data_IF_514862137461
#
_entry.id   IF_514862137461
#
_cell.length_a   1.000
_cell.length_b   1.000
_cell.length_c   1.000
_cell.angle_alpha   90.00
_cell.angle_beta   90.00
_cell.angle_gamma   90.00
#
_symmetry.space_group_name_H-M   'P 1'
#
loop_
_entity.id
_entity.type
_entity.pdbx_description
1 polymer ?
#
# COMPACT_ATOMS: atom_id res chain seq x y z
N UNK A 1 19.05 13.35 -4.29
CA UNK A 1 17.85 14.48 -5.04
C UNK A 1 19.31 15.76 -5.13
N UNK A 2 19.64 15.41 -6.86
CA UNK A 2 20.37 16.81 -7.40
C UNK A 2 20.62 17.06 -8.55
N UNK A 3 19.23 15.96 -9.41
CA UNK A 3 19.33 15.88 -11.13
C UNK A 3 17.90 16.95 -11.38
N UNK A 4 17.43 17.60 -10.64
CA UNK A 4 16.30 18.86 -10.86
C UNK A 4 16.89 20.19 -10.73
N UNK A 5 18.05 20.83 -10.34
CA UNK A 5 19.06 22.05 -10.72
C UNK A 5 19.58 21.94 -11.39
N UNK A 6 19.47 20.97 -12.73
CA UNK A 6 20.45 21.15 -13.82
C UNK A 6 19.41 21.92 -14.34
N UNK A 7 20.17 23.30 -15.02
CA UNK A 7 19.23 23.88 -16.08
C UNK A 7 19.33 23.10 -17.39
N UNK A 8 17.67 23.16 -18.09
CA UNK A 8 17.61 22.03 -19.36
C UNK A 8 16.94 20.93 -18.55
N UNK A 9 17.32 20.74 -17.87
CA UNK A 9 16.34 18.77 -17.35
C UNK A 9 15.25 19.44 -16.87
N UNK A 10 13.89 18.83 -18.08
CA UNK A 10 12.67 19.29 -17.80
C UNK A 10 12.12 18.60 -16.74
N UNK A 11 12.25 17.65 -15.96
CA UNK A 11 12.01 17.58 -14.44
C UNK A 11 13.21 16.38 -14.08
N UNK A 12 12.81 16.61 -12.33
CA UNK A 12 13.58 15.86 -11.57
C UNK A 12 12.73 14.10 -10.91
N UNK A 13 13.20 13.37 -10.47
CA UNK A 13 12.50 12.21 -10.48
C UNK A 13 13.13 11.40 -8.98
N UNK A 14 12.71 11.17 -8.08
CA UNK A 14 13.05 10.12 -6.83
C UNK A 14 12.14 9.18 -6.83
N UNK A 15 13.11 7.79 -6.48
CA UNK A 15 12.26 6.73 -6.61
C UNK A 15 12.60 6.12 -5.23
N UNK A 16 11.89 5.17 -4.34
CA UNK A 16 11.50 4.64 -2.85
C UNK A 16 10.82 3.34 -3.21
N UNK A 17 11.58 2.54 -3.22
CA UNK A 17 11.22 0.83 -3.04
C UNK A 17 10.73 0.32 -1.64
N UNK A 18 10.93 1.27 -0.65
CA UNK A 18 10.17 1.40 0.49
C UNK A 18 9.69 2.34 1.25
N UNK A 19 8.57 3.12 0.89
CA UNK A 19 8.11 4.54 1.29
C UNK A 19 7.95 4.62 2.56
N UNK A 20 7.68 3.48 3.22
CA UNK A 20 7.74 3.60 5.05
C UNK A 20 9.04 3.77 5.60
N UNK A 21 10.32 3.69 4.65
CA UNK A 21 11.84 4.18 5.46
C UNK A 21 11.87 5.49 4.96
N UNK A 22 11.42 6.13 3.83
CA UNK A 22 11.62 7.00 3.31
C UNK A 22 11.07 8.68 3.88
N UNK A 23 12.51 9.41 4.35
CA UNK A 23 12.48 10.67 4.59
C UNK A 23 12.39 11.97 4.02
N UNK A 24 12.21 11.50 2.88
CA UNK A 24 12.03 12.92 1.65
C UNK A 24 11.43 12.38 0.60
N UNK A 25 10.43 12.58 0.96
CA UNK A 25 9.42 13.18 -0.54
C UNK A 25 9.00 14.21 -0.92
N UNK A 26 8.77 14.70 -2.09
CA UNK A 26 8.45 15.46 -2.76
C UNK A 26 7.94 16.56 -1.84
N UNK A 27 6.74 16.28 -1.56
CA UNK A 27 5.44 16.96 -0.97
C UNK A 27 5.49 16.59 0.68
N UNK A 28 5.82 15.88 1.41
CA UNK A 28 5.68 15.13 2.91
C UNK A 28 7.08 15.04 3.19
N UNK A 29 7.42 15.77 4.17
CA UNK A 29 8.80 15.59 4.76
C UNK A 29 9.00 14.17 5.15
N UNK A 30 8.17 13.37 5.56
CA UNK A 30 8.05 11.90 6.17
C UNK A 30 7.15 11.31 5.88
N UNK A 31 7.05 10.33 5.91
CA UNK A 31 5.66 9.13 5.50
C UNK A 31 5.40 8.61 6.91
N UNK A 32 4.59 8.70 8.13
CA UNK A 32 4.73 8.22 9.37
C UNK A 32 3.95 7.26 9.15
N UNK A 33 4.52 5.88 7.89
CA UNK A 33 3.15 4.18 8.17
C UNK A 33 3.61 3.72 8.17
N UNK A 34 3.64 2.74 9.55
CA UNK A 34 4.47 1.63 9.91
C UNK A 34 3.67 0.55 8.95
N UNK A 35 4.41 -0.19 7.90
CA UNK A 35 3.37 -1.45 7.27
C UNK A 35 3.32 -2.60 7.80
N UNK A 36 3.68 -3.27 8.95
CA UNK A 36 3.95 -3.98 9.52
C UNK A 36 2.56 -4.15 10.01
N UNK A 37 2.17 -2.91 10.95
CA UNK A 37 1.86 -3.07 11.97
C UNK A 37 0.24 -2.13 11.97
N UNK A 38 0.50 -0.92 10.50
CA UNK A 38 -1.00 -0.54 10.18
C UNK A 38 -1.84 -1.31 8.92
N UNK A 39 -0.99 -2.01 8.34
CA UNK A 39 -1.16 -3.14 7.67
C UNK A 39 -2.50 -4.20 8.09
N UNK A 40 -1.61 -4.42 9.70
CA UNK A 40 -2.10 -5.56 10.43
C UNK A 40 -3.35 -5.37 10.91
N UNK A 41 -3.18 -4.15 11.33
CA UNK A 41 -4.78 -3.65 12.15
C UNK A 41 -5.79 -2.80 10.60
N UNK A 42 -5.28 -2.52 9.23
CA UNK A 42 -6.30 -2.64 8.42
C UNK A 42 -7.15 -4.02 7.99
N UNK A 43 -6.26 -4.77 7.81
CA UNK A 43 -6.50 -6.07 7.73
C UNK A 43 -7.61 -7.11 8.73
N UNK A 44 -7.43 -6.76 10.05
CA UNK A 44 -8.23 -7.26 11.12
C UNK A 44 -9.45 -6.15 10.70
N UNK A 45 -9.71 -4.95 10.65
CA UNK A 45 -10.72 -4.07 11.16
C UNK A 45 -11.54 -4.56 9.59
N UNK A 46 -11.18 -4.77 8.33
CA UNK A 46 -11.45 -5.04 7.24
C UNK A 46 -12.30 -7.08 7.35
N UNK A 47 -11.93 -7.32 8.04
CA UNK A 47 -12.63 -8.71 8.15
C UNK A 47 -13.23 -8.71 9.27
N UNK A 48 -13.35 -7.89 10.31
CA UNK A 48 -14.02 -8.17 11.43
C UNK A 48 -15.97 -7.43 10.55
N UNK A 49 -15.09 -6.44 10.09
CA UNK A 49 -16.25 -5.64 8.87
C UNK A 49 -16.86 -6.53 7.74
N UNK A 50 -16.33 -7.70 7.54
CA UNK A 50 -16.56 -8.37 6.65
C UNK A 50 -17.95 -9.76 7.17
N UNK A 51 -17.19 -9.54 8.29
CA UNK A 51 -18.55 -10.82 9.24
C UNK A 51 -18.42 -12.45 8.64
N UNK A 52 -16.96 -12.59 7.74
CA UNK A 52 -16.78 -13.85 7.67
C UNK A 52 -16.08 -14.87 8.94
N UNK A 53 -16.08 -14.15 9.74
CA UNK A 53 -15.25 -14.67 10.81
C UNK A 53 -15.53 -14.31 11.92
N UNK A 54 -16.19 -15.24 12.82
CA UNK A 54 -16.32 -14.75 14.42
C UNK A 54 -15.72 -13.86 15.62
N UNK A 55 -14.38 -14.18 15.50
CA UNK A 55 -13.68 -13.44 16.30
C UNK A 55 -12.48 -12.84 15.11
N UNK A 56 -11.92 -11.78 15.21
CA UNK A 56 -10.31 -11.35 14.86
C UNK A 56 -9.59 -10.57 15.50
N UNK A 57 -8.23 -10.96 15.93
CA UNK A 57 -7.78 -10.17 15.85
C UNK A 57 -6.27 -10.12 15.21
N UNK A 58 -5.57 -8.95 15.97
CA UNK A 58 -4.06 -8.52 15.57
C UNK A 58 -3.48 -8.90 16.32
N UNK A 59 -1.90 -9.82 15.78
CA UNK A 59 -0.76 -10.15 16.83
C UNK A 59 0.73 -9.94 16.26
N UNK A 60 0.93 -9.14 17.10
CA UNK A 60 2.74 -9.69 16.59
C UNK A 60 3.34 -10.46 16.84
N UNK A 61 3.50 -11.61 16.61
CA UNK A 61 4.31 -13.12 17.06
C UNK A 61 4.10 -13.33 18.26
N UNK A 62 2.76 -13.07 18.72
CA UNK A 62 2.06 -13.68 20.08
C UNK A 62 0.79 -14.79 20.35
N UNK A 63 0.06 -14.72 20.61
CA UNK A 63 -1.20 -15.71 20.96
C UNK A 63 -1.40 -16.15 19.41
N UNK A 64 -0.81 -16.93 19.01
CA UNK A 64 -1.30 -17.88 17.57
C UNK A 64 -2.01 -19.05 18.20
N UNK A 65 -1.54 -19.38 19.33
CA UNK A 65 -2.26 -20.90 19.99
C UNK A 65 -3.64 -21.09 20.05
N UNK A 66 -4.60 -20.10 20.18
CA UNK A 66 -5.98 -19.45 20.63
C UNK A 66 -6.60 -19.67 19.33
N UNK A 67 -6.03 -19.38 18.21
CA UNK A 67 -6.41 -19.06 16.60
C UNK A 67 -6.71 -20.54 16.27
N UNK A 68 -7.41 -20.78 15.08
CA UNK A 68 -8.33 -22.15 14.84
C UNK A 68 -7.42 -21.70 12.85
N UNK A 69 -7.27 -20.41 12.75
CA UNK A 69 -7.02 -19.41 11.89
C UNK A 69 -5.92 -18.84 12.12
N UNK A 70 -5.01 -18.40 10.82
CA UNK A 70 -4.00 -17.59 10.79
C UNK A 70 -4.32 -17.07 9.51
N UNK A 71 -4.32 -15.70 9.40
CA UNK A 71 -3.77 -14.79 8.11
C UNK A 71 -2.19 -14.42 8.27
N UNK A 72 -1.84 -14.63 7.20
CA UNK A 72 -0.25 -14.20 7.19
C UNK A 72 -0.37 -13.00 6.00
N UNK A 73 0.12 -11.78 6.25
CA UNK A 73 0.82 -10.73 4.91
C UNK A 73 1.99 -10.67 4.34
N UNK A 74 2.53 -10.35 3.34
CA UNK A 74 3.78 -9.91 3.26
C UNK A 74 2.81 -9.34 2.01
N UNK A 75 4.49 -8.09 2.38
CA UNK A 75 4.27 -6.93 1.45
C UNK A 75 5.28 -7.49 0.39
N UNK A 76 5.09 -7.80 -0.71
CA UNK A 76 6.30 -7.72 -1.86
C UNK A 76 6.95 -6.62 -2.41
N UNK A 77 6.15 -5.50 -2.86
CA UNK A 77 6.57 -4.67 -3.56
C UNK A 77 5.43 -3.27 -2.91
N UNK A 78 6.38 -1.96 -2.83
CA UNK A 78 6.01 -1.10 -2.19
C UNK A 78 6.59 0.27 -2.84
N UNK A 79 6.40 0.29 -4.61
CA UNK A 79 7.10 1.39 -5.27
C UNK A 79 6.28 2.73 -4.80
N UNK A 80 7.04 3.65 -4.43
CA UNK A 80 7.35 5.10 -4.67
C UNK A 80 7.59 5.71 -5.51
N UNK A 81 7.10 6.55 -6.56
CA UNK A 81 8.18 7.17 -7.67
C UNK A 81 7.37 8.82 -7.91
N UNK A 82 8.40 9.74 -7.61
CA UNK A 82 7.62 10.83 -7.78
C UNK A 82 8.40 11.64 -8.41
N UNK A 83 7.90 12.18 -9.42
CA UNK A 83 8.53 13.27 -10.44
C UNK A 83 8.16 14.69 -10.16
N UNK A 84 8.74 15.29 -10.31
CA UNK A 84 9.17 17.00 -9.91
C UNK A 84 8.85 17.57 -11.77
N UNK A 85 8.44 18.41 -11.80
CA UNK A 85 8.50 19.10 -12.96
C UNK A 85 9.10 20.70 -12.93
N UNK A 86 10.06 20.81 -13.67
CA UNK A 86 10.95 22.01 -13.20
C UNK A 86 10.83 22.50 -14.90
N UNK A 87 9.93 22.31 -15.79
CA UNK A 87 9.67 22.95 -17.18
C UNK A 87 11.15 23.53 -18.09
N UNK A 88 12.44 22.29 -17.38
CA UNK A 88 13.72 22.62 -17.69
C UNK A 88 14.17 24.73 -17.30
N UNK A 89 13.35 24.98 -16.74
CA UNK A 89 14.06 26.72 -16.15
C UNK A 89 14.37 26.22 -15.00
N UNK A 90 14.83 25.15 -13.96
CA UNK A 90 15.51 24.77 -12.78
C UNK A 90 14.88 25.74 -11.73
N UNK A 91 15.30 26.46 -11.26
CA UNK A 91 15.00 27.27 -9.92
C UNK A 91 13.90 28.24 -10.23
N UNK A 92 13.73 28.47 -11.79
CA UNK A 92 12.49 29.31 -12.49
C UNK A 92 11.19 28.55 -12.52
N UNK A 93 11.19 27.27 -12.69
CA UNK A 93 9.86 26.36 -12.53
C UNK A 93 8.99 26.46 -11.60
N UNK A 94 9.33 27.29 -10.42
CA UNK A 94 8.17 27.03 -9.43
C UNK A 94 7.17 28.42 -10.13
N UNK A 95 7.40 29.60 -11.00
CA UNK A 95 6.48 30.28 -11.02
C UNK A 95 5.74 29.88 -12.23
N UNK A 96 5.55 28.84 -12.81
CA UNK A 96 4.87 27.95 -13.67
C UNK A 96 3.54 27.55 -12.63
N UNK A 97 4.05 26.75 -11.71
CA UNK A 97 2.97 26.70 -10.50
C UNK A 97 2.22 27.50 -9.87
N UNK A 98 2.64 28.62 -9.92
CA UNK A 98 2.11 29.97 -9.80
C UNK A 98 0.43 29.72 -10.77
N UNK A 99 1.00 29.73 -12.43
CA UNK A 99 -0.11 29.96 -13.18
C UNK A 99 -0.61 28.79 -13.18
N UNK A 100 -0.47 27.83 -12.17
CA UNK A 100 -1.29 26.62 -12.06
C UNK A 100 -0.92 25.06 -13.36
N UNK A 101 0.46 25.40 -13.57
CA UNK A 101 0.88 24.27 -14.29
C UNK A 101 1.05 22.69 -13.16
N UNK A 102 1.24 21.75 -13.75
CA UNK A 102 1.40 21.05 -12.59
C UNK A 102 2.86 20.91 -11.92
N UNK A 103 2.98 20.90 -10.68
CA UNK A 103 4.08 20.88 -9.89
C UNK A 103 4.61 19.11 -9.87
N UNK A 104 4.14 18.28 -9.84
CA UNK A 104 4.72 16.72 -10.21
C UNK A 104 3.53 15.97 -10.15
N UNK A 105 4.13 14.75 -10.55
CA UNK A 105 3.44 13.55 -10.70
C UNK A 105 3.84 12.65 -9.79
N UNK A 106 2.93 12.01 -8.83
CA UNK A 106 3.61 10.86 -8.18
C UNK A 106 2.92 9.35 -8.72
N UNK A 107 3.54 8.08 -8.51
CA UNK A 107 3.46 6.95 -9.07
C UNK A 107 3.27 6.11 -7.82
N UNK A 108 2.44 5.05 -7.55
CA UNK A 108 2.34 4.39 -6.17
C UNK A 108 2.41 3.25 -6.97
N UNK A 109 2.94 1.87 -6.24
CA UNK A 109 2.63 0.69 -6.36
C UNK A 109 2.89 -0.35 -5.04
N UNK A 110 1.54 -1.18 -4.75
CA UNK A 110 1.54 -1.84 -4.00
C UNK A 110 1.07 -3.48 -4.17
N UNK A 111 2.26 -4.18 -3.73
CA UNK A 111 1.66 -5.89 -3.97
C UNK A 111 2.03 -6.09 -2.67
N UNK A 112 1.04 -6.86 -2.40
CA UNK A 112 0.71 -7.53 -1.31
C UNK A 112 0.49 -9.17 -1.19
N UNK A 113 0.73 -10.05 -0.53
CA UNK A 113 0.17 -11.10 -0.53
C UNK A 113 -0.05 -11.63 0.63
N UNK A 114 -1.64 -12.60 0.32
CA UNK A 114 -2.24 -12.91 1.55
C UNK A 114 -1.84 -14.29 1.48
N UNK A 115 -1.70 -14.80 2.63
CA UNK A 115 -2.42 -16.74 3.06
C UNK A 115 -2.95 -16.80 4.32
N UNK A 116 -3.95 -17.77 4.36
CA UNK A 116 -4.46 -18.30 5.29
C UNK A 116 -4.20 -19.74 5.99
N UNK A 117 -3.66 -19.83 6.97
CA UNK A 117 -3.27 -21.19 7.17
C UNK A 117 -3.74 -21.67 8.52
N UNK A 118 -4.05 -22.73 8.78
CA UNK A 118 -4.46 -23.72 9.49
C UNK A 118 -3.29 -23.51 10.84
N UNK A 119 -3.64 -24.03 11.74
CA UNK A 119 -2.93 -24.39 13.15
C UNK A 119 -1.47 -25.09 12.57
N UNK A 120 -2.00 -26.37 11.77
CA UNK A 120 -1.02 -27.21 11.70
C UNK A 120 -0.15 -26.53 10.62
N UNK A 121 -0.01 -25.56 9.86
CA UNK A 121 0.52 -24.75 9.66
C UNK A 121 0.34 -25.04 7.57
N UNK A 122 -0.90 -25.83 7.46
CA UNK A 122 -1.41 -25.99 6.41
C UNK A 122 -1.93 -24.62 5.48
N UNK A 123 -1.42 -24.31 4.03
CA UNK A 123 -2.37 -23.29 3.81
C UNK A 123 -3.41 -23.59 3.02
N UNK A 124 -4.25 -23.30 3.42
CA UNK A 124 -5.49 -23.43 2.52
C UNK A 124 -6.15 -22.45 1.85
N UNK A 125 -5.47 -20.88 1.61
CA UNK A 125 -5.75 -20.04 0.81
C UNK A 125 -4.60 -19.25 0.52
N UNK A 126 -4.14 -19.09 -0.45
CA UNK A 126 -3.26 -18.10 -0.90
C UNK A 126 -3.70 -16.77 -1.97
N UNK A 127 -3.29 -15.72 -2.15
CA UNK A 127 -3.72 -15.20 -2.83
C UNK A 127 -2.43 -13.45 -3.29
N UNK A 128 -2.42 -13.18 -4.31
CA UNK A 128 -1.24 -11.85 -4.44
C UNK A 128 -2.33 -10.68 -4.82
N UNK A 129 -2.28 -9.68 -4.08
CA UNK A 129 -3.44 -8.54 -4.38
C UNK A 129 -2.49 -7.31 -4.52
N UNK A 130 -2.44 -6.05 -5.27
CA UNK A 130 -1.89 -5.18 -5.84
C UNK A 130 -2.76 -4.08 -6.93
N UNK A 131 -1.99 -3.27 -7.06
CA UNK A 131 -2.49 -2.30 -7.61
C UNK A 131 -1.67 -1.16 -7.65
N UNK A 132 -1.58 -0.44 -9.08
CA UNK A 132 -0.92 1.42 -9.07
C UNK A 132 -1.98 1.98 -9.34
N UNK A 133 -1.53 3.26 -8.70
CA UNK A 133 -1.95 4.58 -9.17
C UNK A 133 -1.16 5.97 -9.30
N UNK A 134 -1.73 6.63 -9.96
CA UNK A 134 -0.70 7.84 -10.48
C UNK A 134 -1.47 8.78 -10.07
N UNK A 135 -0.98 10.01 -9.47
CA UNK A 135 -1.67 11.59 -9.12
C UNK A 135 -1.17 12.49 -9.67
N UNK A 136 -1.34 13.40 -10.41
CA UNK A 136 -0.85 14.25 -10.99
C UNK A 136 -0.96 15.68 -9.73
N UNK A 137 -0.21 16.30 -9.31
CA UNK A 137 0.56 17.43 -8.23
C UNK A 137 0.02 18.69 -9.25
N UNK A 138 -0.41 19.87 -8.38
CA UNK A 138 0.20 21.31 -8.37
C UNK A 138 -0.32 22.16 -7.21
N UNK A 139 -0.09 23.12 -7.72
CA UNK A 139 -0.26 23.83 -6.35
C UNK A 139 -1.45 24.15 -5.73
N UNK A 140 -2.64 24.22 -6.53
CA UNK A 140 -3.91 24.16 -6.18
C UNK A 140 -4.84 23.11 -6.45
N UNK A 141 -3.79 21.75 -6.71
CA UNK A 141 -4.76 20.44 -6.51
C UNK A 141 -3.64 19.23 -5.91
N UNK A 142 -4.33 18.30 -5.50
CA UNK A 142 -3.49 17.27 -4.40
C UNK A 142 -2.00 17.27 -4.34
N UNK A 143 -1.91 18.48 -4.17
CA UNK A 143 -0.83 18.72 -3.56
C UNK A 143 -0.56 18.31 -2.10
N UNK A 144 0.49 17.34 -1.86
CA UNK A 144 0.38 16.72 -0.27
C UNK A 144 -0.30 15.20 -0.46
N UNK A 145 -0.64 15.22 -1.14
CA UNK A 145 -1.27 13.15 -1.35
C UNK A 145 -0.73 12.68 -2.24
N UNK A 146 0.79 12.71 -2.16
CA UNK A 146 1.33 11.41 -3.07
C UNK A 146 1.41 10.31 -2.56
N UNK A 147 1.57 10.31 -0.87
CA UNK A 147 1.65 8.98 -0.33
C UNK A 147 0.31 8.76 0.22
N UNK A 148 -0.39 9.71 0.68
CA UNK A 148 -2.30 9.17 1.06
C UNK A 148 -2.33 8.06 0.07
N UNK A 149 -2.37 7.75 -1.19
CA UNK A 149 -2.81 7.28 -2.03
C UNK A 149 -2.20 5.47 -1.74
N UNK A 150 -1.40 5.35 -1.12
CA UNK A 150 -1.12 4.31 -0.32
C UNK A 150 -2.21 3.24 0.13
N UNK A 151 -2.58 4.13 1.09
CA UNK A 151 -3.92 3.78 2.49
C UNK A 151 -5.04 3.13 1.34
N UNK A 152 -5.45 4.07 0.25
CA UNK A 152 -6.40 3.56 -0.61
C UNK A 152 -5.97 2.52 -1.36
N UNK A 153 -4.77 2.12 -2.24
CA UNK A 153 -4.60 0.96 -2.75
C UNK A 153 -4.44 -0.64 -1.63
N UNK A 154 -4.17 -0.23 -0.32
CA UNK A 154 -4.18 -1.29 1.03
C UNK A 154 -5.62 -1.17 0.65
N UNK A 155 -6.69 -0.70 0.86
CA UNK A 155 -7.89 -1.40 1.03
C UNK A 155 -8.57 -1.86 -0.35
N UNK A 156 -8.23 -1.08 -1.13
CA UNK A 156 -8.65 -1.82 -2.60
C UNK A 156 -8.01 -3.39 -2.49
N UNK A 157 -6.67 -4.05 -2.39
CA UNK A 157 -5.80 -4.94 -2.27
C UNK A 157 -6.99 -5.77 -1.28
N UNK A 158 -7.05 -5.53 0.29
CA UNK A 158 -7.76 -6.13 1.00
C UNK A 158 -9.13 -6.50 0.95
N UNK A 159 -10.53 -5.50 -0.02
CA UNK A 159 -11.12 -5.55 -0.36
C UNK A 159 -11.57 -6.49 -1.33
N UNK A 160 -10.57 -6.38 -2.51
CA UNK A 160 -10.60 -8.12 -3.34
C UNK A 160 -10.02 -9.33 -2.99
N UNK A 161 -9.17 -9.07 -1.72
CA UNK A 161 -8.73 -10.37 -0.77
C UNK A 161 -9.88 -10.99 0.05
N UNK A 162 -11.05 -10.18 0.06
CA UNK A 162 -11.98 -10.35 1.22
C UNK A 162 -13.10 -11.07 0.39
N UNK A 163 -12.96 -10.72 -1.08
CA UNK A 163 -14.05 -11.08 -2.27
C UNK A 163 -13.99 -12.32 -2.33
N UNK A 164 -12.40 -12.56 -3.18
CA UNK A 164 -11.80 -13.82 -3.11
C UNK A 164 -12.01 -14.91 -2.13
N UNK A 165 -11.60 -14.40 -0.91
CA UNK A 165 -11.70 -15.53 0.44
C UNK A 165 -13.51 -16.04 0.70
N UNK A 166 -14.45 -14.82 0.75
CA UNK A 166 -15.84 -15.18 0.67
C UNK A 166 -16.59 -16.16 -0.48
N UNK A 167 -15.69 -16.20 -1.31
CA UNK A 167 -16.03 -17.39 -2.96
C UNK A 167 -15.59 -18.48 -2.29
N UNK A 168 -13.94 -18.87 -1.66
CA UNK A 168 -13.43 -19.87 -1.53
C UNK A 168 -13.94 -20.63 -0.17
N UNK A 169 -14.59 -19.76 0.75
CA UNK A 169 -15.38 -20.05 1.89
C UNK A 169 -15.78 -21.11 2.58
N UNK A 170 -16.36 -21.85 1.30
CA UNK A 170 -17.08 -22.94 1.52
C UNK A 170 -16.43 -24.36 1.57
N UNK A 171 -14.75 -24.08 0.60
CA UNK A 171 -14.19 -24.96 -0.09
C UNK A 171 -13.03 -25.09 1.29
N UNK A 172 -12.82 -23.88 1.77
CA UNK A 172 -12.05 -24.42 2.99
C UNK A 172 -12.63 -24.64 4.03
N UNK A 173 -13.62 -24.28 4.57
CA UNK A 173 -14.84 -25.11 5.69
C UNK A 173 -14.89 -27.01 5.86
N UNK A 174 -15.16 -26.82 4.05
CA UNK A 174 -14.91 -28.30 3.52
C UNK A 174 -13.69 -29.16 3.60
N UNK A 175 -12.49 -28.41 3.27
CA UNK A 175 -11.17 -28.90 4.01
C UNK A 175 -10.75 -29.36 5.42
N UNK A 176 -11.25 -28.10 6.25
CA UNK A 176 -11.27 -28.40 7.64
C UNK A 176 -11.81 -29.38 8.03
N UNK A 177 -13.30 -29.65 7.65
CA UNK A 177 -13.78 -31.21 8.35
C UNK A 177 -13.85 -32.38 8.18
N UNK A 178 -12.73 -32.21 6.84
CA UNK A 178 -12.29 -33.71 6.10
C UNK A 178 -11.00 -33.84 6.91
N UNK A 179 -10.37 -32.99 7.78
CA UNK A 179 -8.83 -33.39 8.76
C UNK A 179 -8.99 -33.69 10.05
N UNK A 180 -10.48 -33.40 10.56
CA UNK A 180 -11.00 -34.29 11.68
C UNK A 180 -10.81 -35.45 11.91
#
# INVERSE_FOLDING_TARGET
>A
MWIYLIPGSPFGWITYERPEAAKMFNTIAEYGFQMDEDLGKAATRSLEESGLFERVYFTLGGETEEADLILRGTARRTLYRGTLITYGLSAYGPLLWLAGLPAGISKNQLELQLSLQDRANRELWSGTYGGATSITQGLYYNFGNDALNFAVLTQEALNDAIRDLEHRLPDIALALNASE
#
